data_IF_628400207239
#
_entry.id   IF_628400207239
#
_cell.length_a   1.000
_cell.length_b   1.000
_cell.length_c   1.000
_cell.angle_alpha   90.00
_cell.angle_beta   90.00
_cell.angle_gamma   90.00
#
_symmetry.space_group_name_H-M   'P 1'
#
loop_
_entity.id
_entity.type
_entity.pdbx_description
1 polymer ?
#
# COMPACT_ATOMS: atom_id res chain seq x y z
N UNK A 1 -4.24 2.05 -0.30
CA UNK A 1 -5.10 0.82 -0.86
C UNK A 1 -3.56 -0.10 -1.34
N UNK A 2 -4.32 -1.06 -1.60
CA UNK A 2 -3.43 -2.24 -1.95
C UNK A 2 -4.21 -3.41 -3.16
N UNK A 3 -3.31 -2.99 -4.73
CA UNK A 3 -4.17 -3.64 -5.27
C UNK A 3 -4.22 -5.41 -5.53
N UNK A 4 -4.40 -5.72 -6.47
CA UNK A 4 -4.07 -6.85 -7.12
C UNK A 4 -2.62 -7.23 -7.54
N UNK A 5 -2.43 -8.59 -7.59
CA UNK A 5 -0.96 -9.03 -8.14
C UNK A 5 -1.04 -8.51 -9.93
N UNK A 6 -1.94 -8.34 -10.77
CA UNK A 6 -1.91 -7.56 -11.73
C UNK A 6 -1.63 -6.44 -11.76
N UNK A 7 -1.60 -5.40 -10.53
CA UNK A 7 -1.82 -4.21 -10.50
C UNK A 7 -2.82 -3.30 -10.62
N UNK A 8 -3.13 -2.37 -10.91
CA UNK A 8 -4.37 -1.55 -10.89
C UNK A 8 -4.44 -0.86 -12.64
N UNK A 9 -5.60 -1.25 -12.86
CA UNK A 9 -5.65 -0.32 -14.29
C UNK A 9 -5.43 1.42 -13.71
N UNK A 10 -5.82 1.81 -15.53
CA UNK A 10 -5.48 3.15 -15.66
C UNK A 10 -6.30 4.11 -14.96
N UNK A 11 -7.40 3.89 -15.08
CA UNK A 11 -8.72 4.71 -14.41
C UNK A 11 -9.00 4.50 -13.04
N UNK A 12 -8.47 3.43 -12.41
CA UNK A 12 -8.15 2.97 -10.87
C UNK A 12 -7.23 3.59 -10.47
N UNK A 13 -5.83 3.93 -10.95
CA UNK A 13 -4.94 5.15 -10.70
C UNK A 13 -5.11 6.63 -10.90
N UNK A 14 -5.96 6.91 -11.93
CA UNK A 14 -6.37 8.36 -12.15
C UNK A 14 -7.50 8.41 -10.64
N UNK A 15 -8.45 7.41 -10.58
CA UNK A 15 -9.76 7.69 -9.33
C UNK A 15 -8.55 7.95 -8.07
N UNK A 16 -7.67 7.12 -8.00
CA UNK A 16 -6.66 7.38 -6.64
C UNK A 16 -6.42 8.73 -6.53
N UNK A 17 -5.47 9.06 -7.52
CA UNK A 17 -4.86 10.39 -7.99
C UNK A 17 -6.00 11.57 -7.20
N UNK A 18 -7.38 11.75 -8.50
CA UNK A 18 -8.41 12.49 -8.02
C UNK A 18 -8.76 12.63 -6.33
N UNK A 19 -8.46 11.45 -6.07
CA UNK A 19 -9.04 11.23 -4.27
C UNK A 19 -8.19 11.31 -3.46
N UNK A 20 -6.30 12.30 -3.88
CA UNK A 20 -5.61 12.26 -3.30
C UNK A 20 -4.93 11.19 -2.70
N UNK A 21 -5.25 9.70 -3.06
CA UNK A 21 -3.86 8.89 -2.48
C UNK A 21 -2.55 9.34 -2.27
N UNK A 22 -2.05 9.08 -1.23
CA UNK A 22 -0.88 9.36 -1.46
C UNK A 22 0.15 8.52 -1.22
N UNK A 23 1.21 8.14 -2.67
CA UNK A 23 2.23 6.82 -2.46
C UNK A 23 3.06 6.54 -1.99
N UNK A 24 3.71 5.54 -1.33
CA UNK A 24 4.50 5.07 -0.15
C UNK A 24 4.88 4.10 -0.77
N UNK A 25 6.04 3.68 -0.28
CA UNK A 25 6.99 2.45 -0.54
C UNK A 25 7.32 1.94 0.41
N UNK A 26 7.11 0.18 0.24
CA UNK A 26 7.40 -1.05 1.12
C UNK A 26 8.52 -1.14 1.32
N UNK A 27 9.76 -0.30 0.98
CA UNK A 27 10.93 -1.15 0.77
C UNK A 27 11.59 -1.77 -0.76
N UNK A 28 12.73 -2.00 -0.82
CA UNK A 28 13.11 -1.98 -2.50
C UNK A 28 12.63 -3.28 -3.03
N UNK A 29 11.90 -4.11 -2.61
CA UNK A 29 11.59 -5.58 -3.02
C UNK A 29 9.78 -5.71 -3.38
N UNK A 30 9.56 -6.01 -4.57
CA UNK A 30 7.86 -6.34 -4.77
C UNK A 30 7.66 -7.80 -3.89
N UNK A 31 6.62 -6.81 -3.29
CA UNK A 31 5.88 -7.94 -2.31
C UNK A 31 4.55 -8.81 -3.00
N UNK A 32 4.69 -9.68 -2.47
CA UNK A 32 3.21 -10.43 -3.15
C UNK A 32 1.94 -9.77 -2.59
N UNK A 33 0.83 -10.09 -2.62
CA UNK A 33 -0.20 -8.86 -2.26
C UNK A 33 -0.61 -9.48 -1.19
N UNK A 34 -0.96 -10.03 -0.48
CA UNK A 34 -1.38 -10.43 0.98
C UNK A 34 0.01 -9.84 1.61
N UNK A 35 1.18 -10.07 1.72
CA UNK A 35 2.25 -9.86 2.35
C UNK A 35 2.72 -8.29 2.38
N UNK A 36 2.53 -7.34 0.90
CA UNK A 36 2.40 -5.98 1.16
C UNK A 36 1.12 -5.20 2.45
N UNK A 37 0.04 -6.46 2.55
CA UNK A 37 -1.20 -5.77 3.30
C UNK A 37 -0.51 -5.71 4.75
N UNK A 38 0.04 -6.86 5.15
CA UNK A 38 0.39 -7.13 6.55
C UNK A 38 1.91 -6.40 6.49
N UNK A 39 2.26 -6.45 5.76
CA UNK A 39 3.62 -5.29 6.14
C UNK A 39 3.60 -3.61 6.05
N UNK A 40 2.12 -3.38 5.05
CA UNK A 40 1.80 -2.48 5.60
C UNK A 40 0.60 -1.57 6.94
N UNK A 41 0.40 -2.66 7.44
CA UNK A 41 -0.36 -2.39 8.92
C UNK A 41 0.63 -2.37 9.78
N UNK A 42 1.84 -3.63 9.60
CA UNK A 42 2.71 -3.87 10.82
C UNK A 42 3.47 -2.30 11.08
N UNK A 43 3.57 -1.72 9.39
CA UNK A 43 4.58 -0.80 9.77
C UNK A 43 3.86 0.87 10.21
N UNK A 44 2.71 1.07 10.04
CA UNK A 44 1.61 1.79 10.30
C UNK A 44 1.63 1.63 12.13
N UNK A 45 1.17 0.57 12.31
CA UNK A 45 1.12 -0.01 14.03
C UNK A 45 2.63 0.64 14.62
N UNK A 46 3.78 0.49 14.30
CA UNK A 46 4.63 0.10 14.82
C UNK A 46 5.15 1.96 14.91
N UNK A 47 4.85 2.29 13.81
CA UNK A 47 4.78 3.74 13.82
C UNK A 47 4.29 4.96 14.47
N UNK A 48 2.94 4.36 14.50
CA UNK A 48 1.79 5.52 15.06
C UNK A 48 0.73 4.51 15.79
N UNK A 49 0.97 3.53 16.09
CA UNK A 49 -0.07 2.63 16.73
C UNK A 49 0.52 2.12 18.08
N UNK A 50 0.55 0.47 19.05
CA UNK A 50 1.02 0.26 20.08
C UNK A 50 1.69 -0.58 19.73
N UNK A 51 2.15 -1.42 18.49
CA UNK A 51 2.74 -2.25 18.54
C UNK A 51 4.67 -1.93 18.94
N UNK A 52 5.22 -0.54 18.84
CA UNK A 52 6.44 -0.03 18.80
C UNK A 52 6.74 0.50 20.28
#
# INVERSE_FOLDING_TARGET
>A
MIGPEGGLSDGEIEMASEKNFEQTLLGPRVLRTETAALTAITALQVRFGDLG
#
